data_IF_326170356009
#
_entry.id   IF_326170356009
#
_cell.length_a   1.000
_cell.length_b   1.000
_cell.length_c   1.000
_cell.angle_alpha   90.00
_cell.angle_beta   90.00
_cell.angle_gamma   90.00
#
_symmetry.space_group_name_H-M   'P 1'
#
loop_
_entity.id
_entity.type
_entity.pdbx_description
1 polymer ?
#
# COMPACT_ATOMS: atom_id res chain seq x y z
N UNK A 1 6.78 -12.28 4.45
CA UNK A 1 6.29 -12.48 2.97
C UNK A 1 5.85 -13.35 2.75
N UNK A 2 6.36 -14.96 3.39
CA UNK A 2 5.46 -15.87 3.12
C UNK A 2 4.03 -16.08 3.72
N UNK A 3 3.69 -15.27 4.76
CA UNK A 3 2.25 -15.49 4.77
C UNK A 3 1.53 -14.00 4.08
N UNK A 4 1.78 -13.34 3.82
CA UNK A 4 1.13 -12.31 3.16
C UNK A 4 0.86 -13.33 1.69
N UNK A 5 2.24 -14.21 1.22
CA UNK A 5 1.59 -15.06 0.05
C UNK A 5 0.86 -16.00 0.00
N UNK A 6 0.70 -16.34 1.13
CA UNK A 6 -0.52 -17.24 1.69
C UNK A 6 -1.93 -16.85 1.99
N UNK A 7 -2.45 -16.05 2.51
CA UNK A 7 -3.52 -14.83 2.49
C UNK A 7 -3.74 -14.32 0.99
N UNK A 8 -2.97 -14.27 -0.02
CA UNK A 8 -3.51 -13.63 -0.99
C UNK A 8 -3.60 -14.97 -2.28
N UNK A 9 -3.20 -16.13 -1.45
CA UNK A 9 -3.45 -17.55 -2.68
C UNK A 9 -4.92 -18.02 -1.59
N UNK A 10 -5.27 -17.87 -0.33
CA UNK A 10 -6.44 -18.69 0.03
C UNK A 10 -7.62 -17.38 -0.25
N UNK A 11 -7.45 -16.31 -0.52
CA UNK A 11 -8.24 -15.16 -0.97
C UNK A 11 -8.82 -14.51 0.70
N UNK A 12 -8.32 -14.44 1.67
CA UNK A 12 -8.53 -14.35 2.91
C UNK A 12 -7.56 -12.66 3.45
N UNK A 13 -7.99 -11.52 3.24
CA UNK A 13 -7.20 -10.40 2.88
C UNK A 13 -6.73 -9.95 4.40
N UNK A 14 -5.37 -9.54 4.67
CA UNK A 14 -5.26 -8.95 5.72
C UNK A 14 -6.03 -7.29 5.83
N UNK A 15 -6.13 -6.89 7.49
CA UNK A 15 -6.49 -5.45 7.06
C UNK A 15 -5.74 -4.52 6.38
N UNK A 16 -4.59 -4.58 6.89
CA UNK A 16 -4.03 -3.39 6.34
C UNK A 16 -2.65 -3.99 5.20
N UNK A 17 -2.15 -3.12 4.09
CA UNK A 17 -1.38 -3.15 3.81
C UNK A 17 -0.70 -2.46 3.31
N UNK A 18 1.40 -2.36 3.24
CA UNK A 18 1.81 -1.64 2.62
C UNK A 18 2.53 -2.10 1.56
N UNK A 19 2.63 -1.47 0.53
CA UNK A 19 3.24 -1.90 -1.06
C UNK A 19 4.27 -1.23 -1.51
N UNK A 20 5.36 -1.05 -1.36
CA UNK A 20 6.12 -0.07 -2.59
C UNK A 20 7.28 -0.91 -3.14
N UNK A 21 8.13 -0.24 -3.52
CA UNK A 21 9.10 -0.11 -4.24
C UNK A 21 9.40 -0.17 -5.27
N UNK A 22 10.89 -0.56 -5.91
CA UNK A 22 11.35 0.02 -7.84
C UNK A 22 10.40 -0.24 -8.62
N UNK A 23 9.62 -1.39 -8.54
CA UNK A 23 9.21 -2.34 -9.28
C UNK A 23 7.62 -1.76 -9.48
N UNK A 24 6.69 -0.89 -10.14
CA UNK A 24 5.97 -0.11 -10.52
C UNK A 24 5.07 -0.88 -11.05
N UNK A 25 5.75 -2.23 -11.77
CA UNK A 25 4.46 -2.87 -12.89
C UNK A 25 4.21 -3.79 -11.50
N UNK A 26 5.07 -4.75 -10.66
CA UNK A 26 4.51 -5.68 -9.66
C UNK A 26 3.95 -4.96 -8.73
N UNK A 27 4.35 -3.45 -8.04
CA UNK A 27 2.92 -2.73 -7.20
C UNK A 27 1.76 -2.60 -7.76
N UNK A 28 1.41 -2.27 -8.94
CA UNK A 28 0.46 -2.34 -9.25
C UNK A 28 -0.52 -3.55 -9.49
N UNK A 29 0.50 -4.86 -10.06
CA UNK A 29 -0.27 -6.35 -10.22
C UNK A 29 -0.60 -7.11 -8.48
N UNK A 30 0.20 -6.54 -7.89
CA UNK A 30 -0.08 -7.16 -6.49
C UNK A 30 -1.36 -6.30 -5.89
N UNK A 31 -1.66 -4.91 -6.62
CA UNK A 31 -2.32 -3.91 -5.21
C UNK A 31 -3.73 -4.52 -6.05
N UNK A 32 -3.84 -4.70 -7.52
CA UNK A 32 -5.02 -5.20 -7.88
C UNK A 32 -5.64 -6.60 -7.86
N UNK A 33 -4.60 -7.50 -7.23
CA UNK A 33 -4.53 -8.51 -7.10
C UNK A 33 -5.53 -8.37 -5.56
N UNK A 34 -4.72 -7.70 -4.61
CA UNK A 34 -5.91 -7.04 -2.94
C UNK A 34 -6.94 -6.60 -2.77
N UNK A 35 -7.11 -5.75 -4.37
CA UNK A 35 -8.52 -5.36 -4.45
C UNK A 35 -9.41 -6.22 -4.73
N UNK A 36 -8.84 -7.31 -5.97
CA UNK A 36 -9.78 -8.29 -6.52
C UNK A 36 -10.05 -9.48 -5.57
N UNK A 37 -9.54 -9.61 -4.21
CA UNK A 37 -9.84 -10.54 -3.24
C UNK A 37 -10.69 -10.07 -2.50
N UNK A 38 -10.42 -8.70 -1.86
CA UNK A 38 -11.02 -8.04 -1.16
C UNK A 38 -12.57 -7.76 -1.25
N UNK A 39 -12.90 -7.72 -2.53
CA UNK A 39 -13.72 -7.50 -2.82
C UNK A 39 -14.39 -8.53 -3.95
N UNK A 40 -14.43 -9.91 -4.08
CA UNK A 40 -15.00 -10.85 -4.64
C UNK A 40 -16.14 -10.96 -3.73
N UNK A 41 -17.04 -10.74 -4.19
CA UNK A 41 -18.75 -11.23 -4.40
C UNK A 41 -19.21 -9.89 -3.70
N UNK A 42 -18.36 -8.65 -3.30
CA UNK A 42 -18.85 -7.19 -3.64
C UNK A 42 -19.54 -6.42 -4.93
N UNK A 43 -20.01 -5.10 -4.77
CA UNK A 43 -20.54 -4.26 -5.77
C UNK A 43 -19.12 -3.87 -5.66
N UNK A 44 -18.91 -2.84 -7.04
CA UNK A 44 -17.92 -1.92 -7.46
C UNK A 44 -17.93 -0.90 -6.72
N UNK A 45 -18.53 -0.36 -6.16
CA UNK A 45 -18.85 0.53 -5.20
C UNK A 45 -18.22 0.22 -3.70
N UNK A 46 -17.65 -0.59 -3.14
CA UNK A 46 -16.78 -0.72 -2.14
C UNK A 46 -15.23 -1.08 -2.23
N UNK A 47 -15.23 -0.25 -3.09
CA UNK A 47 -13.85 0.24 -3.83
C UNK A 47 -13.38 1.94 -3.75
N UNK A 48 -12.50 2.37 -2.62
CA UNK A 48 -12.10 3.92 -2.85
C UNK A 48 -10.98 3.95 -3.02
N UNK A 49 -10.41 4.79 -4.31
CA UNK A 49 -9.14 5.32 -4.21
C UNK A 49 -9.16 6.67 -4.39
N UNK A 50 -7.76 7.01 -3.37
CA UNK A 50 -7.24 8.33 -3.18
C UNK A 50 -5.75 8.40 -3.42
N UNK A 51 -5.50 9.64 -3.88
CA UNK A 51 -4.07 10.33 -4.54
C UNK A 51 -4.03 11.70 -3.99
N UNK A 52 -2.67 11.83 -4.22
CA UNK A 52 -2.38 13.29 -3.73
C UNK A 52 -2.54 13.95 -1.91
N UNK A 53 -3.17 14.99 -2.49
CA UNK A 53 -3.81 15.94 -1.11
C UNK A 53 -4.88 15.28 -0.68
N UNK A 54 -4.78 13.84 0.51
CA UNK A 54 -6.07 13.86 1.50
C UNK A 54 -6.20 13.51 2.44
N UNK A 55 -6.61 14.00 3.06
CA UNK A 55 -6.81 13.92 4.98
C UNK A 55 -7.17 12.29 5.43
N UNK A 56 -6.51 12.50 6.49
CA UNK A 56 -7.37 10.92 7.05
C UNK A 56 -8.61 10.77 7.41
N UNK A 57 -9.16 12.17 7.97
CA UNK A 57 -10.70 11.97 8.22
C UNK A 57 -11.44 11.40 6.72
N UNK A 58 -11.02 12.32 5.97
CA UNK A 58 -11.90 11.87 4.26
C UNK A 58 -11.13 10.30 4.35
N UNK A 59 -10.21 9.69 4.14
CA UNK A 59 -9.60 8.27 3.92
C UNK A 59 -10.59 7.25 5.37
N UNK A 60 -10.39 7.72 6.42
CA UNK A 60 -11.79 7.35 7.37
C UNK A 60 -12.34 7.06 7.25
N UNK A 61 -13.55 8.06 6.61
CA UNK A 61 -14.88 8.34 6.44
C UNK A 61 -15.28 7.02 5.32
N UNK A 62 -14.53 6.96 4.68
CA UNK A 62 -14.38 6.09 3.46
C UNK A 62 -13.88 4.52 4.32
N UNK A 63 -12.97 4.69 5.21
CA UNK A 63 -12.93 3.11 5.65
C UNK A 63 -14.24 2.56 6.81
N UNK A 64 -15.01 3.56 7.28
CA UNK A 64 -15.89 3.37 8.50
C UNK A 64 -17.05 3.13 7.30
N UNK A 65 -17.25 3.65 6.44
CA UNK A 65 -18.54 3.80 5.55
C UNK A 65 -19.46 2.11 5.72
N UNK A 66 -20.56 2.08 5.48
CA UNK A 66 -21.19 1.12 5.82
C UNK A 66 -21.03 0.51 4.22
N UNK A 67 -21.01 -1.23 4.13
CA UNK A 67 -20.79 -1.83 2.74
C UNK A 67 -22.09 -2.23 2.29
N UNK A 68 -22.67 -2.08 1.36
CA UNK A 68 -23.57 -2.71 0.64
C UNK A 68 -23.42 -4.00 -0.35
N UNK A 69 -24.17 -4.78 0.62
CA UNK A 69 -24.29 -6.66 -0.44
C UNK A 69 -23.46 -7.26 0.40
N UNK A 70 -22.90 -6.89 1.30
CA UNK A 70 -22.10 -7.96 2.74
C UNK A 70 -20.55 -8.22 2.13
N UNK A 71 -20.12 -7.41 1.36
CA UNK A 71 -19.04 -7.64 0.62
C UNK A 71 -17.77 -6.50 2.00
N UNK A 72 -16.39 -6.76 1.41
CA UNK A 72 -15.34 -6.16 2.23
C UNK A 72 -15.52 -5.16 1.43
N UNK A 73 -15.03 -3.85 2.02
CA UNK A 73 -14.51 -2.47 1.57
C UNK A 73 -12.82 -2.66 1.37
N UNK A 74 -12.60 -1.84 0.53
CA UNK A 74 -11.45 -1.89 0.14
C UNK A 74 -10.81 -0.46 -0.43
N UNK A 75 -10.13 0.23 0.30
CA UNK A 75 -9.69 1.80 0.48
C UNK A 75 -8.27 1.62 0.32
N UNK A 76 -7.88 2.03 -0.90
CA UNK A 76 -6.26 2.35 -1.61
C UNK A 76 -5.70 3.92 -1.30
N UNK A 77 -5.05 3.65 -0.47
CA UNK A 77 -4.49 5.42 -0.41
C UNK A 77 -2.76 5.38 -1.92
N UNK A 78 -3.08 5.41 -3.02
CA UNK A 78 -2.29 5.87 -3.62
C UNK A 78 -0.90 7.08 -3.72
N UNK A 79 0.29 6.83 -3.62
CA UNK A 79 1.40 8.05 -3.38
C UNK A 79 0.96 9.26 -2.49
N UNK A 80 0.66 8.80 -1.11
CA UNK A 80 0.57 9.93 -0.39
C UNK A 80 1.41 10.43 0.12
N UNK A 81 1.20 11.86 0.04
CA UNK A 81 2.66 12.54 0.65
C UNK A 81 2.95 13.25 2.02
N UNK A 82 3.08 11.99 2.48
CA UNK A 82 3.46 11.44 4.19
C UNK A 82 4.70 12.51 4.16
N UNK A 83 5.80 13.26 3.37
CA UNK A 83 6.77 13.65 3.88
C UNK A 83 6.34 15.00 3.92
N UNK A 84 5.66 15.44 3.01
CA UNK A 84 4.98 17.12 3.23
C UNK A 84 4.11 17.45 4.49
N UNK A 85 3.52 16.20 4.50
CA UNK A 85 2.05 16.30 5.44
C UNK A 85 2.28 16.42 6.90
N UNK A 86 1.72 17.46 7.62
CA UNK A 86 1.77 17.94 8.89
C UNK A 86 1.79 16.85 10.25
N UNK A 87 2.50 17.18 11.55
CA UNK A 87 2.37 15.64 12.52
C UNK A 87 1.12 15.04 12.88
N UNK A 88 0.55 16.29 12.82
CA UNK A 88 -0.88 15.82 13.59
C UNK A 88 -1.88 14.98 12.88
N UNK A 89 -1.60 15.29 11.34
CA UNK A 89 -2.35 14.57 10.72
C UNK A 89 -1.87 13.28 10.13
N UNK A 90 -0.08 13.12 9.78
CA UNK A 90 0.52 11.71 10.07
C UNK A 90 -0.02 10.92 11.22
N UNK A 91 -0.33 11.43 12.16
CA UNK A 91 -0.56 10.94 13.34
C UNK A 91 -1.70 9.92 13.49
N UNK A 92 -3.16 10.76 12.61
CA UNK A 92 -4.39 10.25 12.34
C UNK A 92 -4.45 9.14 11.48
N UNK A 93 -3.50 9.19 10.24
CA UNK A 93 -3.12 8.03 9.14
C UNK A 93 -2.46 6.71 10.34
N UNK A 94 -2.05 7.26 11.30
CA UNK A 94 -1.60 5.97 12.33
C UNK A 94 -2.53 5.60 12.77
N UNK A 95 -3.54 6.26 13.76
CA UNK A 95 -4.45 6.10 14.10
C UNK A 95 -5.54 4.87 13.51
N UNK A 96 -5.67 5.72 12.25
CA UNK A 96 -6.60 5.28 11.35
C UNK A 96 -6.11 3.71 10.84
N UNK A 97 -4.91 3.06 10.65
CA UNK A 97 -4.28 2.18 10.29
C UNK A 97 -4.63 0.85 11.93
N UNK A 98 -4.39 1.81 12.89
CA UNK A 98 -4.97 0.57 13.85
C UNK A 98 -6.39 0.92 14.17
N UNK A 99 -7.23 1.77 13.77
CA UNK A 99 -8.74 1.30 14.30
C UNK A 99 -8.86 0.43 12.76
N UNK A 100 -8.75 0.45 12.06
CA UNK A 100 -9.05 -0.46 10.87
C UNK A 100 -8.22 -2.00 11.05
N UNK A 101 -7.44 -2.03 11.61
CA UNK A 101 -7.05 -3.39 12.11
C UNK A 101 -7.70 -3.76 13.26
N UNK A 102 -8.29 -3.35 13.79
CA UNK A 102 -9.38 -3.67 15.23
C UNK A 102 -10.61 -4.30 14.78
N UNK A 103 -11.00 -3.44 13.63
CA UNK A 103 -12.35 -4.02 13.12
C UNK A 103 -12.50 -5.30 12.19
N UNK A 104 -11.93 -6.10 12.52
CA UNK A 104 -12.09 -7.85 12.35
C UNK A 104 -12.10 -7.89 10.97
N UNK A 105 -11.57 -7.12 9.97
CA UNK A 105 -11.90 -7.46 8.30
C UNK A 105 -12.49 -7.11 7.34
N UNK A 106 -13.57 -6.23 8.19
CA UNK A 106 -14.68 -5.54 7.15
C UNK A 106 -14.46 -4.47 6.00
N UNK A 107 -13.04 -3.50 6.66
CA UNK A 107 -12.30 -3.08 5.40
C UNK A 107 -10.73 -3.27 5.60
N UNK A 108 -10.37 -3.44 4.28
CA UNK A 108 -9.33 -3.39 3.91
C UNK A 108 -8.47 -1.59 3.53
N UNK A 109 -7.36 -1.54 4.37
CA UNK A 109 -6.78 0.09 3.90
C UNK A 109 -5.10 -1.09 3.17
N UNK A 110 -4.94 -0.37 1.92
CA UNK A 110 -3.66 -0.41 1.36
C UNK A 110 -3.36 0.87 0.85
N UNK A 111 -2.03 1.05 1.51
CA UNK A 111 -1.02 2.14 1.00
C UNK A 111 -0.10 1.59 -0.10
N UNK A 112 -0.18 2.46 -1.34
CA UNK A 112 0.76 1.84 -2.17
C UNK A 112 1.49 2.74 -2.97
N UNK A 113 2.76 2.33 -2.82
CA UNK A 113 3.83 3.74 -3.04
C UNK A 113 4.47 3.30 -4.39
N UNK A 114 5.05 4.22 -5.77
CA UNK A 114 5.28 3.73 -7.01
C UNK A 114 7.05 4.25 -6.82
N UNK A 115 7.71 3.82 -7.80
CA UNK A 115 9.03 4.44 -7.41
C UNK A 115 8.77 5.78 -8.49
N UNK A 116 8.90 7.06 -8.09
CA UNK A 116 8.80 8.38 -8.79
C UNK A 116 9.84 8.29 -9.58
N UNK A 117 9.74 8.24 -11.10
CA UNK A 117 10.82 8.17 -11.97
C UNK A 117 11.74 9.34 -11.60
N UNK A 118 12.71 9.50 -11.09
CA UNK A 118 13.80 10.02 -10.95
C UNK A 118 13.71 10.66 -12.35
N UNK A 119 13.45 11.55 -13.29
CA UNK A 119 14.30 12.19 -14.16
C UNK A 119 15.81 12.31 -13.78
N UNK A 120 16.77 12.63 -14.58
CA UNK A 120 18.09 12.52 -13.69
C UNK A 120 18.00 14.02 -14.05
N UNK A 121 17.48 15.29 -12.92
CA UNK A 121 17.93 16.75 -13.47
C UNK A 121 19.13 16.97 -12.50
N UNK A 122 19.49 17.21 -13.95
CA UNK A 122 20.93 18.35 -13.96
C UNK A 122 20.85 19.42 -13.13
N UNK A 123 21.45 19.30 -11.96
CA UNK A 123 21.68 20.86 -11.37
C UNK A 123 20.50 21.57 -10.82
N UNK A 124 20.42 21.74 -9.30
CA UNK A 124 20.01 22.63 -8.39
C UNK A 124 20.15 22.09 -7.11
N UNK A 125 21.39 22.72 -6.66
CA UNK A 125 21.67 22.82 -5.08
C UNK A 125 20.92 23.93 -4.70
N UNK A 126 19.87 22.97 -3.81
CA UNK A 126 18.33 23.40 -2.91
C UNK A 126 17.86 22.11 -2.53
N UNK A 127 18.42 22.19 -1.00
CA UNK A 127 17.28 21.80 0.11
C UNK A 127 17.42 20.31 0.51
N UNK A 128 18.18 19.92 1.24
CA UNK A 128 18.47 18.57 1.52
C UNK A 128 17.12 18.04 2.80
N UNK A 129 16.87 18.87 3.02
CA UNK A 129 15.96 18.57 4.58
C UNK A 129 14.56 17.97 4.28
N UNK A 130 13.74 18.11 3.31
CA UNK A 130 12.99 17.08 3.11
C UNK A 130 12.62 15.86 2.72
N UNK A 131 13.97 14.93 2.46
CA UNK A 131 14.04 13.81 1.48
C UNK A 131 14.28 13.01 2.81
N UNK A 132 14.67 13.33 4.45
CA UNK A 132 15.02 12.75 5.19
C UNK A 132 13.80 12.43 5.77
N UNK A 133 12.43 13.33 6.25
CA UNK A 133 11.73 13.66 6.41
C UNK A 133 10.67 12.42 6.09
N UNK A 134 10.69 12.58 4.81
CA UNK A 134 9.46 11.59 3.57
C UNK A 134 10.29 10.32 3.90
N UNK A 135 11.37 9.96 4.39
CA UNK A 135 11.62 8.20 4.19
C UNK A 135 11.34 7.92 5.60
N UNK A 136 11.25 8.80 6.29
CA UNK A 136 11.30 8.48 8.16
C UNK A 136 9.67 7.82 8.56
N UNK A 137 8.50 9.60 7.49
CA UNK A 137 7.73 8.62 7.93
C UNK A 137 6.63 7.90 7.29
N UNK A 138 7.48 7.06 6.04
CA UNK A 138 7.00 6.05 5.48
C UNK A 138 7.48 4.74 5.70
N UNK A 139 8.32 4.76 6.51
CA UNK A 139 9.49 3.78 7.52
C UNK A 139 8.39 3.69 8.49
N UNK A 140 7.86 4.36 9.50
CA UNK A 140 7.24 4.57 10.10
C UNK A 140 5.65 3.54 10.00
N UNK A 141 4.76 4.24 8.83
CA UNK A 141 3.93 3.45 8.29
C UNK A 141 4.07 2.38 8.49
N UNK A 142 4.93 1.88 7.49
CA UNK A 142 5.48 0.39 7.14
C UNK A 142 5.58 0.01 8.50
N UNK A 143 6.17 0.12 9.09
CA UNK A 143 6.71 -0.75 10.35
C UNK A 143 5.35 -0.86 11.37
N UNK A 144 4.27 0.48 11.60
CA UNK A 144 2.98 0.32 12.06
C UNK A 144 1.76 -0.78 11.40
N UNK A 145 2.09 -0.78 10.21
CA UNK A 145 1.48 -1.74 9.40
C UNK A 145 2.03 -3.27 9.56
N UNK A 146 3.31 -3.41 9.73
CA UNK A 146 3.41 -4.98 10.61
C UNK A 146 3.32 -5.01 11.55
N UNK A 147 3.21 -4.09 12.68
CA UNK A 147 2.85 -4.36 13.82
C UNK A 147 1.30 -5.07 13.95
N UNK A 148 0.36 -3.89 13.25
CA UNK A 148 -0.80 -4.45 12.74
C UNK A 148 -1.30 -5.42 12.24
N UNK A 149 -0.68 -6.63 12.28
CA UNK A 149 -0.99 -8.03 11.59
C UNK A 149 -1.03 -7.62 10.28
N UNK A 150 -0.48 -6.82 9.76
CA UNK A 150 -0.73 -6.14 8.39
C UNK A 150 0.36 -7.46 7.14
N UNK A 151 -0.10 -6.96 5.95
CA UNK A 151 1.38 -7.27 4.72
C UNK A 151 1.89 -5.72 4.73
N UNK A 152 3.15 -6.40 4.36
CA UNK A 152 4.13 -5.55 4.20
C UNK A 152 4.94 -6.16 2.60
N UNK A 153 4.56 -5.53 1.74
CA UNK A 153 5.53 -6.08 0.41
C UNK A 153 6.23 -5.43 -0.28
N UNK A 154 7.84 -5.51 -0.42
CA UNK A 154 8.30 -5.21 -1.16
C UNK A 154 8.51 -5.29 -2.30
N UNK A 155 7.93 -4.49 -3.56
CA UNK A 155 8.46 -4.95 -4.74
C UNK A 155 9.45 -3.97 -5.57
N UNK A 156 10.70 -4.99 -5.16
CA UNK A 156 12.37 -4.15 -5.59
C UNK A 156 12.06 -4.71 -6.91
N UNK A 157 12.69 -4.15 -8.15
CA UNK A 157 13.25 -4.97 -9.18
C UNK A 157 14.45 -5.88 -9.33
N UNK A 158 14.08 -7.23 -10.03
CA UNK A 158 14.67 -8.52 -9.82
C UNK A 158 16.39 -7.84 -9.98
N UNK A 159 17.06 -8.43 -9.10
CA UNK A 159 18.43 -8.42 -10.15
C UNK A 159 18.77 -9.21 -11.36
N UNK A 160 19.57 -8.94 -11.69
CA UNK A 160 20.07 -9.59 -13.16
C UNK A 160 20.27 -11.22 -12.57
N UNK A 161 20.97 -11.04 -11.62
CA UNK A 161 21.00 -12.81 -11.29
C UNK A 161 19.51 -13.21 -11.47
N UNK A 162 18.84 -12.28 -10.24
CA UNK A 162 17.14 -13.14 -9.95
C UNK A 162 16.09 -13.42 -11.26
N UNK A 163 16.20 -12.43 -12.61
CA UNK A 163 16.35 -12.16 -13.89
C UNK A 163 16.72 -13.25 -14.64
N UNK A 164 18.09 -13.39 -14.72
CA UNK A 164 18.32 -14.67 -15.44
C UNK A 164 17.63 -16.54 -14.41
N UNK A 165 17.70 -16.43 -13.45
CA UNK A 165 17.36 -17.33 -12.72
C UNK A 165 15.47 -17.54 -13.12
N UNK A 166 14.33 -16.16 -13.24
CA UNK A 166 13.17 -16.57 -13.69
C UNK A 166 13.42 -16.77 -15.24
N UNK A 167 14.38 -16.81 -15.99
CA UNK A 167 14.13 -16.94 -17.25
C UNK A 167 14.22 -18.60 -17.62
N UNK A 168 15.30 -19.00 -16.72
CA UNK A 168 15.67 -20.20 -16.88
C UNK A 168 14.67 -21.05 -16.72
N UNK A 169 13.85 -20.69 -15.70
CA UNK A 169 12.77 -21.64 -14.73
C UNK A 169 11.32 -21.19 -15.86
N UNK A 170 11.31 -20.01 -16.52
CA UNK A 170 10.31 -19.66 -17.60
C UNK A 170 10.36 -20.57 -19.00
N UNK A 171 11.29 -20.88 -19.40
CA UNK A 171 12.07 -21.54 -20.19
C UNK A 171 11.99 -23.57 -20.03
N UNK A 172 12.18 -23.55 -19.01
CA UNK A 172 12.14 -24.95 -18.74
C UNK A 172 10.96 -25.79 -18.58
N UNK A 173 9.67 -25.16 -19.44
CA UNK A 173 8.46 -25.45 -19.47
C UNK A 173 8.33 -25.47 -20.58
#
# INVERSE_FOLDING_TARGET
MEEVRRHLRIGVPLPCYFIGGSDDQRTRTILNKIVSITTEGGTGFDTHRFSGNVSADTVGDAAFEITFGGGRRCVVCEDLPFGSMGENEFKKFEQLVTEVSEMGGSTVLVFAFYSVETEPKKDSKAKSESKTGKKNRVEALKKLVDKCSGGVINCETPTTAELCTIIEKTCAK
#
